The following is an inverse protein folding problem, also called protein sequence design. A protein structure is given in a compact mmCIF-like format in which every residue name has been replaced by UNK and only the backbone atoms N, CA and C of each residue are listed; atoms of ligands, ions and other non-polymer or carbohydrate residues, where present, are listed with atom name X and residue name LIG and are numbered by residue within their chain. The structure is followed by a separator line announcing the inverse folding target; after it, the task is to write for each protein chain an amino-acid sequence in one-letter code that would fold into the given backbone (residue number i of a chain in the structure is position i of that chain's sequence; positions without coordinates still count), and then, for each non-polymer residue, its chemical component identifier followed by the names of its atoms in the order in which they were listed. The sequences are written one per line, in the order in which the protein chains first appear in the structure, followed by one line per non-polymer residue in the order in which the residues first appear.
data_IF_557349394202
#
_entry.id   IF_557349394202
#
_cell.length_a   1.000
_cell.length_b   1.000
_cell.length_c   1.000
_cell.angle_alpha   90.00
_cell.angle_beta   90.00
_cell.angle_gamma   90.00
#
_symmetry.space_group_name_H-M   'P 1'
#
loop_
_entity.id
_entity.type
_entity.pdbx_description
1 polymer ?
#
# COMPACT_ATOMS: atom_id res chain seq x y z
N UNK A 1 -4.01 4.36 -23.92
CA UNK A 1 -4.14 5.02 -22.20
C UNK A 1 -2.83 5.51 -22.10
N UNK A 2 -2.64 6.45 -21.65
CA UNK A 2 -1.51 6.84 -21.11
C UNK A 2 -1.52 7.02 -19.29
N UNK A 3 -0.76 5.72 -18.51
CA UNK A 3 -0.67 5.34 -17.30
C UNK A 3 0.63 6.45 -16.28
N UNK A 4 -0.10 6.82 -16.11
CA UNK A 4 1.22 7.63 -14.92
C UNK A 4 0.75 6.69 -13.41
N UNK A 5 2.13 6.12 -13.14
CA UNK A 5 2.39 5.58 -12.10
C UNK A 5 2.78 6.54 -10.80
N UNK A 6 2.32 6.11 -9.33
CA UNK A 6 2.86 6.29 -8.37
C UNK A 6 2.76 5.42 -6.89
N UNK A 7 4.21 5.35 -6.68
CA UNK A 7 4.48 4.16 -5.72
C UNK A 7 5.95 4.03 -5.28
N UNK A 8 6.24 3.14 -4.24
CA UNK A 8 7.45 3.33 -3.50
C UNK A 8 7.98 1.35 -3.33
N UNK A 9 7.27 0.46 -2.44
CA UNK A 9 7.75 -0.75 -2.22
C UNK A 9 7.31 -1.77 -3.19
N UNK A 10 7.61 -2.86 -3.17
CA UNK A 10 7.84 -3.88 -3.93
C UNK A 10 5.63 -4.33 -4.13
N UNK A 11 5.18 -4.12 -3.03
CA UNK A 11 3.80 -4.31 -3.52
C UNK A 11 3.00 -3.43 -4.44
N UNK A 12 3.98 -2.13 -4.89
CA UNK A 12 3.84 -1.23 -5.88
C UNK A 12 4.33 -1.63 -6.91
N UNK A 13 5.26 -2.07 -6.64
CA UNK A 13 6.04 -2.51 -8.19
C UNK A 13 5.52 -3.47 -8.90
N UNK A 14 5.36 -4.48 -8.10
CA UNK A 14 4.13 -5.81 -8.74
C UNK A 14 3.30 -5.16 -9.49
N UNK A 15 2.20 -4.20 -8.88
CA UNK A 15 1.50 -3.62 -9.69
C UNK A 15 2.11 -2.55 -11.00
N UNK A 16 3.01 -2.23 -11.22
CA UNK A 16 3.72 -1.24 -11.65
C UNK A 16 4.03 -2.64 -13.19
N UNK A 17 4.67 -3.39 -12.86
CA UNK A 17 5.33 -4.45 -13.87
C UNK A 17 4.19 -5.26 -14.62
N UNK A 18 2.91 -5.45 -13.44
CA UNK A 18 1.58 -5.80 -14.02
C UNK A 18 1.06 -4.96 -15.43
N UNK A 19 1.23 -3.67 -14.71
CA UNK A 19 0.73 -2.82 -16.15
C UNK A 19 1.34 -2.90 -17.34
N UNK A 20 2.70 -2.46 -17.11
CA UNK A 20 3.53 -2.52 -18.28
C UNK A 20 3.83 -4.36 -18.97
N UNK A 21 3.77 -4.90 -18.63
CA UNK A 21 3.43 -6.43 -19.28
C UNK A 21 1.66 -6.76 -19.92
N UNK A 22 1.40 -5.34 -19.53
CA UNK A 22 -0.31 -5.87 -20.01
C UNK A 22 -0.56 -4.63 -21.23
N UNK A 23 0.35 -4.07 -21.72
CA UNK A 23 0.93 -3.54 -22.79
C UNK A 23 0.40 -1.71 -22.87
N UNK A 24 0.03 -1.24 -21.38
CA UNK A 24 -0.13 0.16 -20.87
C UNK A 24 0.96 0.96 -21.46
N UNK A 25 0.71 2.42 -21.66
CA UNK A 25 1.70 3.23 -22.03
C UNK A 25 1.84 4.20 -20.68
N UNK A 26 3.30 3.88 -20.18
CA UNK A 26 3.27 4.45 -19.00
C UNK A 26 5.07 5.30 -19.14
N UNK A 27 3.95 6.81 -19.35
CA UNK A 27 5.21 7.83 -19.51
C UNK A 27 6.09 8.58 -18.32
N UNK A 28 5.31 8.37 -16.87
CA UNK A 28 5.88 8.60 -15.95
C UNK A 28 5.57 7.65 -14.32
N UNK A 29 6.72 8.05 -13.97
CA UNK A 29 6.45 6.79 -12.77
C UNK A 29 7.22 8.08 -11.62
N UNK A 30 6.12 8.28 -10.71
CA UNK A 30 6.48 8.95 -9.09
C UNK A 30 6.98 7.97 -8.12
N UNK A 31 7.88 8.28 -7.46
CA UNK A 31 8.41 7.23 -6.05
C UNK A 31 9.02 8.03 -5.16
N UNK A 32 9.16 7.97 -4.10
CA UNK A 32 9.79 8.56 -2.95
C UNK A 32 11.27 8.58 -3.43
N UNK A 33 12.17 9.78 -2.89
CA UNK A 33 13.63 9.64 -3.54
C UNK A 33 14.15 8.28 -2.46
N UNK A 34 15.40 8.15 -2.96
CA UNK A 34 16.34 7.19 -2.46
C UNK A 34 16.75 7.79 -1.14
N UNK A 35 16.33 6.18 -0.20
CA UNK A 35 16.90 6.57 1.50
C UNK A 35 17.95 5.33 1.76
N UNK A 36 19.31 6.24 2.83
CA UNK A 36 19.82 5.21 2.98
C UNK A 36 19.35 4.11 3.47
N UNK A 37 19.69 2.94 3.56
CA UNK A 37 19.29 1.89 3.96
C UNK A 37 20.76 0.64 4.15
N UNK A 38 20.78 -0.22 5.01
CA UNK A 38 21.97 -1.44 5.22
C UNK A 38 22.34 -1.04 6.03
N UNK A 39 23.50 -1.93 6.17
CA UNK A 39 24.77 -1.32 6.70
C UNK A 39 25.92 -0.46 6.14
N UNK A 40 26.08 0.55 6.35
CA UNK A 40 26.96 1.68 5.57
C UNK A 40 25.99 2.56 4.54
N UNK A 41 24.51 2.62 5.45
CA UNK A 41 23.55 3.86 4.91
C UNK A 41 23.97 4.66 3.84
N UNK A 42 24.12 3.02 2.70
CA UNK A 42 23.85 3.66 1.08
C UNK A 42 22.25 4.05 0.79
N UNK A 43 22.61 4.72 -0.50
CA UNK A 43 21.34 5.86 -0.72
C UNK A 43 20.60 4.45 -1.60
N UNK A 44 19.92 3.86 -1.47
CA UNK A 44 18.88 2.57 -1.76
C UNK A 44 17.92 3.59 -2.82
N UNK A 45 17.33 3.15 -4.18
CA UNK A 45 16.45 3.30 -4.95
C UNK A 45 15.28 2.47 -4.09
N UNK A 46 13.94 2.93 -4.15
CA UNK A 46 12.83 2.24 -4.33
C UNK A 46 13.07 0.63 -5.47
N UNK A 47 11.94 0.52 -4.92
CA UNK A 47 11.59 -1.01 -5.96
C UNK A 47 10.75 -0.74 -7.02
N UNK A 48 9.81 0.46 -7.09
CA UNK A 48 9.56 1.13 -7.75
C UNK A 48 9.99 1.87 -9.19
N UNK A 49 11.28 2.76 -8.37
CA UNK A 49 12.46 3.08 -8.87
C UNK A 49 13.51 2.15 -10.15
N UNK A 50 13.36 0.44 -9.57
CA UNK A 50 14.14 -0.22 -9.80
C UNK A 50 13.64 -0.67 -11.23
N UNK A 51 11.95 -1.25 -11.27
CA UNK A 51 11.16 -1.23 -12.43
C UNK A 51 11.32 -0.47 -12.86
N UNK A 52 11.08 0.69 -13.03
CA UNK A 52 10.46 1.57 -14.16
C UNK A 52 11.92 2.01 -14.77
N UNK A 53 12.99 2.13 -14.08
CA UNK A 53 14.79 1.89 -14.67
C UNK A 53 14.45 0.60 -15.75
N UNK A 54 14.56 -0.40 -15.12
CA UNK A 54 14.18 -1.52 -16.45
C UNK A 54 13.80 -1.75 -17.11
N UNK A 55 12.47 -0.77 -17.30
CA UNK A 55 11.53 -0.52 -18.47
C UNK A 55 12.15 0.96 -19.24
N UNK A 56 12.86 1.40 -18.81
CA UNK A 56 13.57 2.94 -19.24
C UNK A 56 12.00 3.64 -19.28
N UNK A 57 11.55 3.62 -18.35
CA UNK A 57 10.47 4.60 -18.04
C UNK A 57 10.83 5.67 -17.00
N UNK A 58 10.73 7.25 -17.50
CA UNK A 58 10.43 8.46 -17.10
C UNK A 58 10.41 8.51 -15.20
N UNK A 59 11.72 8.41 -14.41
CA UNK A 59 11.05 8.46 -12.75
C UNK A 59 11.52 10.23 -12.68
N UNK A 60 10.43 10.67 -11.82
CA UNK A 60 10.53 11.92 -10.76
C UNK A 60 10.43 11.54 -9.16
N UNK A 61 11.02 11.57 -8.62
CA UNK A 61 11.14 11.63 -7.09
C UNK A 61 10.94 12.97 -6.12
N UNK A 62 9.97 13.67 -6.37
CA UNK A 62 9.91 14.36 -5.29
C UNK A 62 9.46 14.85 -3.94
N UNK A 63 10.02 15.37 -3.13
CA UNK A 63 9.80 14.91 -1.37
C UNK A 63 8.35 15.46 -1.04
N UNK A 64 7.84 15.96 -2.09
CA UNK A 64 6.15 16.92 -1.83
C UNK A 64 6.08 17.09 -2.72
N UNK A 65 4.35 16.94 -3.26
CA UNK A 65 3.88 17.46 -4.47
C UNK A 65 3.17 19.14 -3.51
N UNK A 66 3.34 19.31 -2.70
CA UNK A 66 2.65 20.37 -2.00
C UNK A 66 3.29 21.81 -2.62
N UNK A 67 2.86 22.52 -3.41
CA UNK A 67 3.19 23.92 -4.29
C UNK A 67 3.64 24.84 -3.04
N UNK A 68 2.66 25.06 -2.48
CA UNK A 68 3.23 25.92 -1.16
C UNK A 68 3.66 24.78 0.04
N UNK A 69 4.35 24.10 0.00
CA UNK A 69 4.90 23.27 0.70
C UNK A 69 6.24 23.47 1.39
N UNK A 70 7.13 22.65 2.07
CA UNK A 70 8.53 22.55 2.50
C UNK A 70 9.79 22.84 0.96
N UNK A 71 8.63 22.08 0.21
CA UNK A 71 9.85 21.40 -1.34
C UNK A 71 9.23 22.27 -2.16
N UNK A 72 9.03 23.60 -3.04
CA UNK A 72 8.48 24.10 -3.37
C UNK A 72 9.05 23.61 -4.86
N UNK A 73 10.04 23.81 -5.32
CA UNK A 73 11.07 23.99 -6.46
C UNK A 73 10.48 22.55 -6.73
N UNK A 74 10.68 21.35 -5.87
CA UNK A 74 10.63 19.80 -6.18
C UNK A 74 8.86 19.44 -6.54
N UNK A 75 8.05 20.44 -6.03
CA UNK A 75 6.92 20.59 -6.18
C UNK A 75 6.42 20.78 -7.60
N UNK A 76 7.20 21.97 -8.32
CA UNK A 76 7.23 22.89 -9.24
C UNK A 76 7.56 21.93 -10.59
N UNK A 77 8.88 21.24 -10.09
CA UNK A 77 9.63 20.52 -10.78
C UNK A 77 8.38 18.93 -11.86
N UNK A 78 7.91 18.49 -10.12
CA UNK A 78 6.98 17.49 -9.76
C UNK A 78 5.76 17.90 -10.85
N UNK A 79 5.48 18.66 -11.12
CA UNK A 79 4.08 19.59 -11.48
C UNK A 79 4.13 19.30 -13.51
N UNK A 80 5.58 20.28 -13.50
CA UNK A 80 5.72 20.05 -15.23
C UNK A 80 5.91 18.66 -15.43
N UNK A 81 6.56 17.29 -14.57
CA UNK A 81 6.56 16.33 -15.31
C UNK A 81 5.20 15.71 -15.43
N UNK A 82 4.35 16.07 -14.52
CA UNK A 82 3.03 15.07 -14.40
C UNK A 82 2.06 15.83 -16.42
N UNK A 83 2.19 17.24 -15.70
CA UNK A 83 1.91 17.75 -16.82
C UNK A 83 2.12 17.51 -18.70
N UNK A 84 3.61 17.26 -18.55
CA UNK A 84 3.95 16.76 -19.65
C UNK A 84 3.71 15.56 -19.88
N UNK A 85 3.92 14.59 -19.00
CA UNK A 85 3.44 13.05 -19.44
C UNK A 85 2.18 13.14 -20.09
N UNK A 86 1.32 14.08 -20.13
CA UNK A 86 -0.39 13.76 -20.40
C UNK A 86 -1.41 12.47 -20.00
N UNK A 87 -1.20 12.35 -18.94
CA UNK A 87 -1.75 11.42 -18.27
C UNK A 87 -3.01 10.94 -18.61
N UNK A 88 -4.15 10.13 -18.68
CA UNK A 88 -5.47 9.73 -18.77
C UNK A 88 -5.33 9.13 -17.82
N UNK A 89 -5.26 8.42 -16.81
CA UNK A 89 -4.83 7.90 -15.58
C UNK A 89 -3.74 8.20 -14.29
N UNK A 90 -3.87 8.49 -13.13
CA UNK A 90 -2.88 8.15 -12.31
C UNK A 90 -2.80 7.12 -11.29
N UNK A 91 -2.30 5.72 -11.54
CA UNK A 91 -2.16 4.38 -10.22
C UNK A 91 -1.66 4.96 -9.33
N UNK A 92 -1.79 5.04 -8.47
CA UNK A 92 -1.17 5.09 -6.58
C UNK A 92 -1.40 3.63 -5.84
N UNK A 93 -0.29 3.19 -5.49
CA UNK A 93 -0.40 2.04 -5.04
C UNK A 93 0.65 2.51 -3.93
N UNK A 94 0.47 2.71 -2.28
CA UNK A 94 1.60 3.15 -1.40
C UNK A 94 2.51 3.70 -1.52
N UNK A 95 2.40 4.86 -2.16
CA UNK A 95 3.50 6.24 -2.68
C UNK A 95 4.09 6.63 -1.73
N UNK A 96 3.08 7.39 -0.30
CA UNK A 96 4.07 7.45 0.96
C UNK A 96 3.84 8.78 0.94
N UNK A 97 2.67 9.73 -0.09
CA UNK A 97 3.12 11.22 -0.30
C UNK A 97 1.27 11.64 0.05
N UNK A 98 1.00 12.67 0.45
CA UNK A 98 -0.39 13.20 0.18
C UNK A 98 -0.18 14.05 -1.40
N UNK A 99 -1.08 13.50 -2.09
CA UNK A 99 -1.82 14.07 -3.16
C UNK A 99 -2.41 14.82 -3.13
N UNK A 100 -1.77 16.94 -3.86
CA UNK A 100 -3.08 17.76 -3.31
C UNK A 100 -3.78 17.55 -4.78
N UNK A 101 -4.64 18.65 -4.23
CA UNK A 101 -6.24 18.74 -5.46
C UNK A 101 -5.32 18.96 -6.83
N UNK A 102 -4.38 19.83 -6.91
CA UNK A 102 -3.86 19.78 -8.44
C UNK A 102 -3.89 18.57 -9.02
N UNK A 103 -3.05 17.37 -8.26
CA UNK A 103 -2.55 16.19 -8.76
C UNK A 103 -4.10 15.36 -9.14
N UNK A 104 -5.12 15.12 -8.47
CA UNK A 104 -6.15 14.03 -8.68
C UNK A 104 -7.17 14.43 -9.68
N UNK A 105 -6.98 16.14 -9.95
CA UNK A 105 -7.91 16.81 -11.00
C UNK A 105 -7.16 17.01 -12.09
N UNK A 106 -5.70 16.15 -12.04
CA UNK A 106 -4.72 16.46 -13.76
C UNK A 106 -5.19 15.48 -14.76
N UNK A 107 -5.02 14.39 -13.82
CA UNK A 107 -5.44 13.15 -15.19
C UNK A 107 -7.02 13.00 -15.59
N UNK A 108 -7.28 12.80 -16.76
CA UNK A 108 -8.27 13.19 -17.32
C UNK A 108 -9.75 11.70 -16.56
N UNK A 109 -9.31 10.93 -16.45
CA UNK A 109 -9.77 9.58 -15.64
C UNK A 109 -9.46 9.70 -14.04
N UNK A 110 -9.06 10.97 -13.49
CA UNK A 110 -8.62 11.21 -12.13
C UNK A 110 -7.57 9.67 -11.27
N UNK A 111 -7.48 9.75 -10.08
CA UNK A 111 -6.40 9.23 -9.84
C UNK A 111 -7.22 7.56 -9.25
N UNK A 112 -6.57 6.73 -9.44
CA UNK A 112 -6.96 5.26 -8.68
C UNK A 112 -5.70 4.46 -7.81
N UNK A 113 -6.58 4.41 -6.66
CA UNK A 113 -5.41 3.56 -5.37
C UNK A 113 -5.77 2.12 -5.18
N UNK A 114 -4.88 1.56 -5.34
CA UNK A 114 -4.87 -0.15 -4.83
C UNK A 114 -4.50 0.39 -3.68
N UNK A 115 -5.56 -0.35 -3.05
CA UNK A 115 -5.85 -0.22 -1.61
C UNK A 115 -6.22 -1.57 -1.00
N UNK A 116 -5.23 -2.04 -0.15
CA UNK A 116 -4.96 -3.60 0.20
C UNK A 116 -6.31 -3.85 1.37
N UNK A 117 -7.13 -3.46 1.37
CA UNK A 117 -8.09 -3.76 2.39
C UNK A 117 -9.58 -3.58 1.15
N UNK A 118 -10.67 -4.23 2.07
CA UNK A 118 -11.92 -4.49 2.11
C UNK A 118 -12.79 -2.99 2.53
N UNK A 119 -12.65 -1.80 1.83
CA UNK A 119 -13.02 -0.45 1.94
C UNK A 119 -14.54 -0.91 2.54
N UNK A 120 -15.08 -0.06 3.69
CA UNK A 120 -14.59 1.13 4.72
C UNK A 120 -13.75 0.80 5.69
N UNK A 121 -13.16 -0.85 5.70
CA UNK A 121 -12.73 -1.34 6.72
C UNK A 121 -11.11 -0.93 6.34
N UNK A 122 -10.61 -0.26 7.40
CA UNK A 122 -8.94 -0.63 7.69
C UNK A 122 -8.45 0.94 6.31
N UNK A 123 -8.89 1.44 6.11
CA UNK A 123 -8.39 3.30 5.62
C UNK A 123 -7.28 3.16 6.30
N UNK A 124 -6.23 3.76 5.48
CA UNK A 124 -5.11 4.09 6.12
C UNK A 124 -3.84 3.70 5.55
N UNK A 125 -2.49 3.41 6.58
CA UNK A 125 -1.14 3.35 6.05
C UNK A 125 -0.88 1.70 5.95
N UNK A 126 -1.37 0.72 7.30
CA UNK A 126 -1.37 -0.10 7.36
C UNK A 126 -2.30 -1.61 7.25
N UNK A 127 -3.88 -1.56 6.58
CA UNK A 127 -4.37 -2.39 6.56
C UNK A 127 -4.25 -4.00 6.60
N UNK A 128 -2.90 -4.30 6.06
CA UNK A 128 -2.56 -5.73 6.22
C UNK A 128 -2.75 -6.39 7.84
N UNK A 129 -1.36 -5.64 7.97
CA UNK A 129 -0.96 -5.84 9.68
C UNK A 129 -2.08 -5.83 10.26
N UNK A 130 -3.14 -4.62 10.33
CA UNK A 130 -4.37 -4.17 11.23
C UNK A 130 -5.57 -5.61 10.99
N UNK A 131 -5.53 -6.34 9.88
CA UNK A 131 -6.01 -7.09 9.55
C UNK A 131 -6.16 -8.23 10.31
N UNK A 132 -4.79 -8.66 10.20
CA UNK A 132 -4.44 -9.73 11.09
C UNK A 132 -4.40 -9.66 12.46
N UNK A 133 -3.82 -8.85 13.28
CA UNK A 133 -3.77 -8.57 14.25
C UNK A 133 -4.84 -8.86 15.03
N UNK A 134 -6.37 -8.11 14.17
CA UNK A 134 -7.64 -7.92 14.44
C UNK A 134 -8.11 -9.23 14.69
N UNK A 135 -8.02 -9.85 14.19
CA UNK A 135 -7.92 -11.67 13.82
C UNK A 135 -9.57 -11.35 12.54
N UNK A 136 -9.58 -10.77 11.26
CA UNK A 136 -9.99 -10.89 10.48
C UNK A 136 -9.80 -12.38 9.77
N UNK A 137 -11.09 -12.99 9.44
CA UNK A 137 -11.13 -13.96 8.76
C UNK A 137 -10.78 -14.09 6.98
N UNK A 138 -10.89 -12.53 6.72
CA UNK A 138 -10.86 -12.24 5.24
C UNK A 138 -10.51 -10.88 5.07
N UNK A 139 -9.50 -10.31 3.92
CA UNK A 139 -9.19 -9.24 3.43
C UNK A 139 -9.54 -9.01 1.87
N UNK A 140 -8.92 -8.23 1.11
CA UNK A 140 -8.85 -8.43 0.65
C UNK A 140 -8.37 -6.88 -0.67
N UNK A 141 -8.73 -6.62 -1.56
CA UNK A 141 -8.00 -5.27 -2.66
C UNK A 141 -9.14 -4.90 -2.81
N UNK A 142 -9.13 -3.00 -2.47
CA UNK A 142 -10.53 -2.11 -3.22
C UNK A 142 -9.32 -1.43 -3.97
N UNK A 143 -9.77 -1.00 -5.56
CA UNK A 143 -9.72 0.11 -6.32
C UNK A 143 -10.68 0.98 -6.51
N UNK A 144 -10.06 2.02 -5.81
CA UNK A 144 -10.99 3.33 -5.27
C UNK A 144 -10.53 4.33 -6.25
N UNK A 145 -11.52 5.58 -6.63
CA UNK A 145 -11.14 6.58 -7.22
C UNK A 145 -10.57 7.38 -5.94
N UNK A 146 -9.95 8.27 -5.84
CA UNK A 146 -9.12 8.63 -4.75
C UNK A 146 -9.61 10.19 -4.67
N UNK A 147 -9.78 10.48 -4.15
CA UNK A 147 -10.35 11.94 -3.36
C UNK A 147 -9.42 12.71 -2.65
N UNK A 148 -9.91 14.01 -1.99
CA UNK A 148 -9.03 14.55 -0.86
C UNK A 148 -9.29 13.99 0.31
N UNK A 149 -9.94 12.96 0.58
CA UNK A 149 -9.79 12.66 2.18
C UNK A 149 -8.61 11.25 1.92
N UNK A 150 -8.56 10.77 3.18
CA UNK A 150 -7.83 9.32 3.78
C UNK A 150 -9.09 7.81 3.34
N UNK A 151 -8.09 7.49 2.21
CA UNK A 151 -9.44 6.39 1.49
C UNK A 151 -10.56 6.57 1.68
N UNK A 152 -11.16 7.82 1.34
CA UNK A 152 -12.49 7.75 1.16
C UNK A 152 -13.59 7.65 0.20
N UNK A 153 -12.55 7.83 -1.13
CA UNK A 153 -13.04 7.27 -2.59
C UNK A 153 -13.83 6.29 -2.49
N UNK A 154 -14.72 6.91 -4.17
CA UNK A 154 -15.86 5.27 -4.57
C UNK A 154 -15.09 4.11 -4.79
N UNK A 155 -15.36 3.32 -4.16
CA UNK A 155 -14.94 2.19 -5.04
C UNK A 155 -15.24 1.62 -5.94
N UNK A 156 -14.36 1.26 -7.05
CA UNK A 156 -14.15 0.99 -8.16
C UNK A 156 -14.51 -0.56 -8.51
N UNK A 157 -13.15 -1.31 -8.24
CA UNK A 157 -13.42 -2.89 -8.36
C UNK A 157 -13.08 -3.29 -6.87
N UNK A 158 -13.76 -4.63 -6.05
CA UNK A 158 -13.48 -4.98 -4.94
C UNK A 158 -13.40 -6.53 -4.83
N UNK A 159 -11.90 -7.12 -4.73
CA UNK A 159 -12.14 -8.37 -4.54
C UNK A 159 -11.72 -8.82 -3.45
N UNK A 160 -12.03 -10.25 -2.60
CA UNK A 160 -12.32 -10.60 -1.41
C UNK A 160 -10.85 -11.84 -1.51
N UNK A 161 -10.16 -12.05 -0.20
CA UNK A 161 -9.29 -12.81 0.27
C UNK A 161 -9.37 -13.23 1.33
N UNK A 162 -9.26 -14.73 1.43
CA UNK A 162 -9.54 -15.08 3.09
C UNK A 162 -8.04 -15.08 3.60
N UNK A 163 -8.24 -15.01 4.89
CA UNK A 163 -6.68 -14.87 5.73
C UNK A 163 -6.42 -16.07 5.95
N UNK A 164 -5.08 -16.78 5.54
CA UNK A 164 -5.62 -18.41 6.28
C UNK A 164 -4.67 -18.22 7.79
N UNK A 165 -4.31 -19.11 8.61
CA UNK A 165 -4.56 -19.08 9.81
C UNK A 165 -3.05 -19.02 9.97
N UNK A 166 -2.33 -19.08 9.18
CA UNK A 166 -0.29 -19.28 9.28
C UNK A 166 0.03 -18.03 8.40
N UNK A 167 -0.82 -17.44 7.89
CA UNK A 167 -0.90 -16.06 7.17
C UNK A 167 -0.28 -14.71 8.13
N UNK A 168 1.56 -14.44 7.68
CA UNK A 168 2.12 -13.60 8.26
C UNK A 168 1.34 -12.16 7.63
N UNK A 169 2.39 -10.78 7.97
CA UNK A 169 2.01 -10.18 6.85
C UNK A 169 2.69 -9.73 5.89
N UNK A 170 3.95 -10.46 5.77
CA UNK A 170 4.56 -10.85 4.70
C UNK A 170 3.78 -11.72 3.56
N UNK A 171 3.28 -13.03 3.92
CA UNK A 171 2.87 -14.18 2.85
C UNK A 171 1.62 -13.04 2.47
N UNK A 172 0.71 -12.51 3.65
CA UNK A 172 -0.60 -11.98 2.93
C UNK A 172 -0.38 -10.69 1.94
N UNK A 173 1.00 -10.10 2.21
CA UNK A 173 1.06 -9.20 1.49
C UNK A 173 1.52 -9.49 0.06
N UNK A 174 2.43 -10.50 0.03
CA UNK A 174 2.39 -10.92 -1.91
C UNK A 174 1.50 -11.42 -2.19
N UNK A 175 -0.14 -11.90 -1.75
CA UNK A 175 -1.17 -12.15 -1.98
C UNK A 175 -1.51 -10.80 -2.57
N UNK A 176 -1.92 -10.24 -1.51
CA UNK A 176 -2.71 -8.51 -1.60
C UNK A 176 -2.37 -8.11 -3.35
N UNK A 177 -0.75 -8.12 -3.41
CA UNK A 177 -0.09 -7.49 -4.09
C UNK A 177 -0.39 -7.87 -5.74
N UNK A 178 -0.12 -9.48 -5.75
CA UNK A 178 -0.73 -10.06 -7.17
C UNK A 178 -2.29 -9.77 -7.29
N UNK A 179 -3.18 -9.40 -5.99
CA UNK A 179 -4.43 -9.64 -6.32
C UNK A 179 -4.70 -8.42 -6.82
N UNK A 180 -3.88 -7.00 -6.26
CA UNK A 180 -3.93 -5.60 -6.50
C UNK A 180 -3.66 -5.22 -7.77
N UNK A 181 -2.62 -6.45 -8.35
CA UNK A 181 -1.71 -5.88 -10.16
C UNK A 181 -2.73 -6.36 -10.90
N UNK A 182 -3.58 -7.55 -10.50
CA UNK A 182 -4.64 -7.84 -11.65
C UNK A 182 -5.53 -7.26 -11.67
N UNK A 183 -6.76 -6.39 -10.68
CA UNK A 183 -7.37 -5.95 -10.30
C UNK A 183 -6.81 -4.46 -11.18
N UNK A 184 -5.94 -3.66 -11.44
CA UNK A 184 -6.05 -2.23 -11.54
C UNK A 184 -5.98 -2.62 -13.45
N UNK A 185 -4.79 -3.76 -13.64
CA UNK A 185 -5.21 -4.03 -15.53
C UNK A 185 -6.65 -4.28 -15.59
N UNK A 186 -7.55 -4.77 -14.59
CA UNK A 186 -8.44 -5.10 -15.20
C UNK A 186 -9.65 -3.57 -15.06
N UNK A 187 -9.60 -2.89 -14.39
CA UNK A 187 -10.06 -1.42 -14.08
C UNK A 187 -9.46 -0.70 -14.73
N UNK A 188 -8.00 -0.36 -15.65
CA UNK A 188 -7.66 0.21 -16.75
C UNK A 188 -7.84 -0.12 -18.18
N UNK A 189 -8.49 -1.76 -18.41
CA UNK A 189 -9.14 -2.66 -19.92
C UNK A 189 -10.14 -1.78 -19.69
N UNK A 190 -11.01 -1.43 -18.74
CA UNK A 190 -12.22 -1.53 -18.70
C UNK A 190 -12.42 0.00 -18.83
N UNK A 191 -11.61 0.94 -18.41
CA UNK A 191 -11.97 2.49 -17.95
C UNK A 191 -11.36 2.95 -19.60
N UNK A 192 -11.07 1.92 -20.89
CA UNK A 192 -11.13 2.34 -22.11
C UNK A 192 -11.85 2.18 -22.71
N UNK A 193 -12.85 1.22 -22.32
CA UNK A 193 -14.00 1.40 -23.46
C UNK A 193 -15.50 1.85 -22.70
N UNK A 194 -15.48 2.07 -21.21
CA UNK A 194 -16.25 2.48 -20.64
C UNK A 194 -16.33 3.21 -19.37
N UNK A 195 -16.91 4.04 -18.44
CA UNK A 195 -16.65 4.34 -17.00
C UNK A 195 -16.71 3.06 -16.09
N UNK A 196 -15.59 3.48 -14.86
CA UNK A 196 -15.47 2.62 -13.84
C UNK A 196 -16.67 2.93 -13.40
N UNK A 197 -17.21 1.63 -12.40
CA UNK A 197 -18.31 2.11 -11.34
C UNK A 197 -17.44 2.87 -10.54
N UNK A 198 -18.78 3.36 -9.85
CA UNK A 198 -18.46 4.42 -8.37
C UNK A 198 -19.33 4.34 -7.24
N UNK A 199 -18.96 3.50 -6.39
CA UNK A 199 -19.52 3.39 -5.32
C UNK A 199 -19.42 3.51 -4.23
N UNK A 200 -20.19 4.64 -3.57
CA UNK A 200 -20.11 4.77 -2.66
C UNK A 200 -19.46 3.97 -1.41
N UNK A 201 -18.49 4.10 -0.51
CA UNK A 201 -18.11 3.26 0.51
C UNK A 201 -19.51 3.56 1.87
N UNK A 202 -19.69 2.63 2.33
CA UNK A 202 -20.94 2.30 3.15
C UNK A 202 -20.13 3.45 4.27
N UNK A 203 -20.79 3.96 5.29
CA UNK A 203 -20.86 4.65 6.62
C UNK A 203 -20.58 3.98 7.51
N UNK A 204 -20.84 2.83 7.74
CA UNK A 204 -21.15 1.67 8.70
C UNK A 204 -19.62 0.46 8.07
N UNK A 205 -18.95 0.19 8.95
CA UNK A 205 -17.86 -0.14 9.34
C UNK A 205 -16.56 0.41 8.95
N UNK A 206 -16.50 1.52 9.10
CA UNK A 206 -15.43 2.83 8.98
C UNK A 206 -14.37 2.05 9.59
N UNK A 207 -13.20 2.09 9.74
CA UNK A 207 -11.45 1.86 10.57
C UNK A 207 -10.69 2.24 10.19
N UNK A 208 -10.20 2.60 10.54
CA UNK A 208 -8.56 3.03 10.51
C UNK A 208 -7.27 2.35 10.74
N UNK A 209 -6.73 1.80 10.12
CA UNK A 209 -5.12 1.02 10.06
C UNK A 209 -3.78 2.44 10.09
N UNK A 210 -3.53 2.59 11.79
CA UNK A 210 -2.61 3.25 12.01
C UNK A 210 -1.38 2.69 11.73
N UNK A 211 -0.51 3.47 11.14
CA UNK A 211 1.06 2.96 10.33
C UNK A 211 1.42 2.46 11.74
N UNK A 212 1.94 1.73 11.55
CA UNK A 212 3.15 0.28 12.75
C UNK A 212 4.25 0.99 13.50
N UNK A 213 4.46 0.82 14.31
CA UNK A 213 5.12 2.03 15.40
C UNK A 213 5.70 0.50 15.99
N UNK A 214 7.20 1.24 16.20
CA UNK A 214 8.03 0.08 16.92
C UNK A 214 7.70 -0.08 18.07
N UNK A 215 7.55 0.79 18.49
CA UNK A 215 7.14 0.48 20.24
C UNK A 215 5.93 -0.86 20.47
N UNK A 216 5.16 -1.14 19.69
CA UNK A 216 4.12 -1.82 19.12
C UNK A 216 4.31 -3.31 19.03
N UNK A 217 5.87 -3.40 19.03
CA UNK A 217 6.22 -4.70 18.91
C UNK A 217 6.20 -5.90 20.09
N UNK A 218 6.42 -4.80 21.76
CA UNK A 218 5.69 -5.48 22.68
C UNK A 218 5.01 -6.03 23.24
N UNK A 219 5.01 -7.39 23.46
CA UNK A 219 3.82 -8.19 24.03
C UNK A 219 3.76 -8.06 25.16
N UNK A 220 2.26 -7.92 25.46
CA UNK A 220 1.56 -7.81 26.65
C UNK A 220 0.85 -9.25 27.10
N UNK A 221 1.64 -9.71 28.23
CA UNK A 221 1.39 -10.90 28.65
C UNK A 221 -0.22 -11.52 29.23
N UNK A 222 -0.95 -10.00 29.00
CA UNK A 222 -2.26 -10.17 29.74
C UNK A 222 -2.96 -10.73 28.97
N UNK A 223 -2.79 -10.65 27.59
CA UNK A 223 -3.45 -11.03 26.81
C UNK A 223 -3.82 -12.34 26.47
N UNK A 224 -4.70 -12.49 26.01
CA UNK A 224 -5.16 -14.40 25.41
C UNK A 224 -3.89 -15.08 24.49
N UNK A 225 -3.55 -16.24 24.61
CA UNK A 225 -2.80 -16.71 23.37
C UNK A 225 -2.85 -16.15 22.07
N UNK A 226 -4.25 -17.09 21.80
CA UNK A 226 -4.50 -16.11 20.56
C UNK A 226 -4.41 -14.73 19.60
N UNK A 227 -4.22 -13.74 20.81
CA UNK A 227 -4.37 -12.71 20.73
C UNK A 227 -2.48 -12.43 19.93
N UNK A 228 -1.90 -13.06 21.05
CA UNK A 228 -0.67 -12.71 20.72
C UNK A 228 -0.31 -13.55 19.69
N UNK A 229 -0.68 -14.79 19.55
CA UNK A 229 -0.36 -15.30 18.04
C UNK A 229 -0.63 -14.27 16.76
N UNK A 230 -1.96 -13.48 17.23
CA UNK A 230 -2.12 -13.12 15.33
C UNK A 230 -1.16 -11.69 15.23
N UNK A 231 -1.26 -10.89 16.75
CA UNK A 231 0.04 -9.89 16.80
C UNK A 231 1.71 -10.31 16.29
N UNK A 232 1.99 -11.54 16.50
CA UNK A 232 3.30 -11.85 16.03
C UNK A 232 3.39 -12.42 14.72
N UNK A 233 2.08 -12.92 14.03
CA UNK A 233 2.17 -13.07 12.56
C UNK A 233 1.57 -11.73 12.10
N UNK A 234 0.83 -10.79 12.30
CA UNK A 234 0.48 -9.08 11.99
C UNK A 234 1.82 -8.81 11.91
N UNK A 235 2.75 -9.05 12.79
CA UNK A 235 4.12 -8.22 12.88
C UNK A 235 5.22 -8.32 12.25
N UNK A 236 5.64 -9.86 11.77
CA UNK A 236 6.32 -10.38 10.83
C UNK A 236 5.99 -10.13 9.22
N UNK A 237 7.40 -9.69 8.94
CA UNK A 237 8.52 -9.51 9.25
C UNK A 237 8.81 -8.21 10.20
N UNK A 238 8.34 -7.39 10.54
CA UNK A 238 8.11 -6.19 10.68
C UNK A 238 7.13 -5.21 11.69
N UNK A 239 7.46 -4.70 12.89
CA UNK A 239 8.57 -4.87 13.80
C UNK A 239 8.89 -5.73 14.40
N UNK A 240 8.23 -7.28 14.20
CA UNK A 240 8.63 -8.39 14.93
C UNK A 240 7.99 -8.43 16.25
N UNK A 241 7.30 -9.51 17.21
CA UNK A 241 7.25 -9.87 18.14
C UNK A 241 8.34 -9.31 19.33
N UNK A 242 7.99 -8.20 20.46
CA UNK A 242 9.01 -8.55 21.54
C UNK A 242 8.99 -9.01 22.69
N UNK A 243 9.71 -8.95 23.49
CA UNK A 243 9.29 -10.02 25.27
C UNK A 243 10.86 -9.39 25.80
N UNK A 244 10.45 -9.23 27.10
CA UNK A 244 12.00 -9.17 27.95
C UNK A 244 11.87 -10.33 29.04
N UNK A 245 13.21 -10.91 28.59
CA UNK A 245 13.50 -12.68 29.74
C UNK A 245 14.69 -12.13 30.75
N UNK A 246 14.93 -12.27 31.57
CA UNK A 246 16.00 -11.74 32.61
C UNK A 246 17.05 -10.77 32.12
N UNK A 247 16.35 -9.76 31.63
CA UNK A 247 17.06 -8.25 31.44
C UNK A 247 17.37 -8.53 29.75
N UNK A 248 17.02 -9.45 28.77
CA UNK A 248 17.37 -9.40 27.59
C UNK A 248 16.32 -8.88 26.49
N UNK A 249 16.44 -8.68 25.38
CA UNK A 249 15.30 -8.62 24.62
C UNK A 249 15.53 -9.45 24.06
N UNK A 250 14.25 -10.82 23.84
CA UNK A 250 13.99 -11.79 22.87
C UNK A 250 12.75 -11.02 21.44
N UNK A 251 13.36 -11.72 20.06
CA UNK A 251 12.76 -11.49 19.14
C UNK A 251 11.83 -12.50 19.00
N UNK A 252 10.83 -11.91 18.46
CA UNK A 252 9.47 -14.06 18.27
C UNK A 252 9.29 -13.51 17.29
N UNK A 253 9.44 -14.48 16.20
CA UNK A 253 9.24 -14.31 14.72
C UNK A 253 7.55 -15.61 14.36
N UNK A 254 7.74 -16.30 15.64
CA UNK A 254 6.56 -17.39 15.02
C UNK A 254 6.07 -17.78 16.78
N UNK A 255 4.75 -18.15 16.73
CA UNK A 255 4.15 -18.79 17.91
C UNK A 255 2.78 -19.66 17.26
N UNK A 256 2.36 -20.28 18.06
CA UNK A 256 0.88 -21.59 17.95
C UNK A 256 0.83 -21.49 19.53
N UNK A 257 -0.33 -20.80 19.50
CA UNK A 257 -1.75 -20.81 20.64
C UNK A 257 -2.06 -22.58 20.52
N UNK A 258 -2.14 -22.61 21.95
CA UNK A 258 -2.50 -23.95 22.20
C UNK A 258 -3.49 -23.91 23.32
N UNK A 259 -5.06 -24.78 22.81
CA UNK A 259 -5.63 -24.55 24.21
C UNK A 259 -5.65 -25.93 25.38
N UNK A 260 -5.31 -24.84 26.42
CA UNK A 260 -5.03 -26.04 27.74
C UNK A 260 -5.71 -26.37 27.71
N UNK A 261 -5.40 -28.17 27.35
CA UNK A 261 -5.95 -29.19 27.76
C UNK A 261 -6.33 -29.01 29.52
N UNK A 262 -7.51 -28.89 30.30
CA UNK A 262 -8.25 -28.78 31.55
C UNK A 262 -8.45 -30.48 32.03
N UNK A 263 -7.12 -30.62 32.46
CA UNK A 263 -7.18 -31.71 33.50
C UNK A 263 -7.85 -31.94 34.52
#
# INVERSE_FOLDING_TARGET
MRVGFAGTPEFASTALERIVAAGFTVPLVLTQPDRPAGRGLQLQASAVKHTALAHAIPVAQPRSLRLDGKYPDEAQAGQAALQAAQLDVLVVAAYGLLLPQWVLDLPRLGCLNIHASLLPRWRGAAPIHRAIEAGDAHTGVTIMQMDAGLDTGAMCLVERLPIAPDDTTASLHDKLAALGAEMIVQALTQAQTAPLPQTPQPLDGITYAHKIAKDEAWLDWSHSAQVLERKIRAFTPFPGGAAQHHGETLKIWQAHAQAQAHN
#
